data_IF_255380548595
#
_entry.id   IF_255380548595
#
_cell.length_a   1.000
_cell.length_b   1.000
_cell.length_c   1.000
_cell.angle_alpha   90.00
_cell.angle_beta   90.00
_cell.angle_gamma   90.00
#
_symmetry.space_group_name_H-M   'P 1'
#
loop_
_entity.id
_entity.type
_entity.pdbx_description
1 polymer ?
#
# COMPACT_ATOMS: atom_id res chain seq x y z
N UNK A 1 -11.32 11.88 5.66
CA UNK A 1 -11.31 12.17 3.98
C UNK A 1 -10.68 13.47 4.10
N UNK A 2 -10.54 14.78 4.52
CA UNK A 2 -9.78 15.40 3.36
C UNK A 2 -8.44 15.09 4.20
N UNK A 3 -8.08 14.94 5.25
CA UNK A 3 -6.66 14.67 5.44
C UNK A 3 -5.78 13.63 4.44
N UNK A 4 -6.83 12.34 4.41
CA UNK A 4 -6.19 11.59 2.82
C UNK A 4 -5.82 12.42 1.67
N UNK A 5 -6.56 13.43 1.02
CA UNK A 5 -6.48 13.79 -0.08
C UNK A 5 -5.61 14.97 0.00
N UNK A 6 -5.05 15.53 1.51
CA UNK A 6 -4.21 16.84 1.72
C UNK A 6 -2.65 15.68 1.84
N UNK A 7 -2.72 14.79 2.26
CA UNK A 7 -1.47 13.80 2.14
C UNK A 7 -1.05 13.02 0.89
N UNK A 8 -2.15 12.81 0.16
CA UNK A 8 -1.97 12.34 -1.38
C UNK A 8 -1.27 13.43 -2.01
N UNK A 9 -1.82 14.82 -2.01
CA UNK A 9 -1.24 15.50 -2.65
C UNK A 9 0.18 16.40 -1.92
N UNK A 10 0.41 15.85 -0.54
CA UNK A 10 2.25 16.07 -0.36
C UNK A 10 2.59 15.19 -0.95
N UNK A 11 1.96 13.85 -0.87
CA UNK A 11 3.12 12.72 -2.09
C UNK A 11 3.44 12.90 -3.45
N UNK A 12 2.45 13.60 -3.68
CA UNK A 12 2.93 14.58 -5.61
C UNK A 12 3.70 15.58 -4.98
N UNK A 13 4.02 16.26 -4.13
CA UNK A 13 5.02 17.01 -3.66
C UNK A 13 6.00 16.27 -3.59
N UNK A 14 5.82 15.37 -2.78
CA UNK A 14 7.38 14.85 -2.10
C UNK A 14 8.18 13.94 -3.26
N UNK A 15 7.32 13.47 -4.18
CA UNK A 15 7.92 12.50 -5.71
C UNK A 15 8.67 13.53 -6.50
N UNK A 16 8.20 14.57 -6.31
CA UNK A 16 8.99 15.62 -7.65
C UNK A 16 10.82 15.78 -6.77
N UNK A 17 10.97 15.29 -5.59
CA UNK A 17 12.16 15.71 -5.06
C UNK A 17 13.11 14.28 -5.44
N UNK A 18 12.76 13.48 -5.46
CA UNK A 18 12.94 11.75 -5.59
C UNK A 18 13.86 11.86 -6.36
N UNK A 19 14.99 11.25 -6.67
CA UNK A 19 15.71 10.95 -8.43
C UNK A 19 15.67 9.31 -8.33
N UNK A 20 16.24 8.96 -9.83
CA UNK A 20 16.37 7.54 -10.26
C UNK A 20 17.35 7.24 -9.52
N UNK A 21 17.87 7.15 -8.78
CA UNK A 21 18.96 6.77 -8.07
C UNK A 21 18.85 6.58 -6.11
N UNK A 22 17.33 6.76 -6.06
CA UNK A 22 17.16 6.58 -4.79
C UNK A 22 16.02 5.51 -4.91
N UNK A 23 16.29 4.51 -5.35
CA UNK A 23 15.70 3.15 -5.17
C UNK A 23 15.35 2.51 -3.95
N UNK A 24 15.69 2.70 -2.76
CA UNK A 24 15.55 2.68 -1.30
C UNK A 24 14.97 3.78 -0.51
N UNK A 25 14.03 3.76 -0.17
CA UNK A 25 13.27 4.74 0.57
C UNK A 25 14.21 5.14 1.89
N UNK A 26 14.90 4.52 2.37
CA UNK A 26 16.19 4.49 3.32
C UNK A 26 16.89 5.84 2.79
N UNK A 27 17.29 5.50 1.58
CA UNK A 27 18.05 7.07 1.01
C UNK A 27 17.68 8.22 0.65
N UNK A 28 15.80 7.98 0.66
CA UNK A 28 15.20 9.22 0.61
C UNK A 28 15.18 9.91 2.00
N UNK A 29 15.01 9.07 3.09
CA UNK A 29 15.05 9.47 4.65
C UNK A 29 16.65 10.34 5.08
N UNK A 30 17.73 9.80 4.53
CA UNK A 30 18.87 10.14 4.60
C UNK A 30 19.34 11.42 4.15
N UNK A 31 18.95 11.80 2.70
CA UNK A 31 19.77 12.43 1.87
C UNK A 31 18.61 13.41 1.34
N UNK A 32 17.30 13.35 1.57
CA UNK A 32 16.19 14.80 1.29
C UNK A 32 15.20 15.49 2.58
N UNK A 33 15.34 14.15 3.44
CA UNK A 33 13.71 14.52 4.55
C UNK A 33 14.79 13.79 5.87
N UNK A 34 15.71 14.92 6.15
CA UNK A 34 16.63 14.68 7.86
C UNK A 34 15.39 15.08 8.54
N UNK A 35 14.77 14.26 9.57
CA UNK A 35 13.81 14.26 10.75
C UNK A 35 12.26 14.23 10.58
N UNK A 36 12.33 13.87 9.03
CA UNK A 36 10.81 13.10 8.45
C UNK A 36 10.97 11.70 8.43
N UNK A 37 10.87 10.63 9.53
CA UNK A 37 10.42 9.37 8.37
C UNK A 37 9.56 9.08 7.29
N UNK A 38 10.03 9.66 6.31
CA UNK A 38 9.36 9.13 4.93
C UNK A 38 8.90 7.30 4.96
N UNK A 39 9.27 6.82 5.23
CA UNK A 39 9.50 5.44 5.24
C UNK A 39 7.66 5.14 6.60
N UNK A 40 8.00 5.41 7.75
CA UNK A 40 7.00 5.62 8.18
C UNK A 40 5.51 6.49 8.04
N UNK A 41 5.72 7.44 7.88
CA UNK A 41 4.79 8.52 6.93
C UNK A 41 4.22 7.46 5.88
N UNK A 42 4.93 6.77 4.81
CA UNK A 42 4.26 6.31 3.66
C UNK A 42 3.14 5.49 4.38
N UNK A 43 3.79 4.60 5.56
CA UNK A 43 2.58 3.33 6.51
C UNK A 43 1.78 4.15 6.81
N UNK A 44 1.65 5.19 7.78
CA UNK A 44 0.61 5.87 8.20
C UNK A 44 -0.22 6.21 6.91
N UNK A 45 0.22 6.59 5.69
CA UNK A 45 -0.68 7.34 4.49
C UNK A 45 -1.50 5.76 3.89
N UNK A 46 -0.74 4.57 3.73
CA UNK A 46 -1.60 3.43 3.19
C UNK A 46 -2.47 2.71 4.26
N UNK A 47 -2.25 2.78 5.76
CA UNK A 47 -3.43 2.63 6.82
C UNK A 47 -4.53 3.77 6.24
N UNK A 48 -4.43 5.39 6.75
CA UNK A 48 -5.73 6.29 6.42
C UNK A 48 -6.00 6.08 5.35
N UNK A 49 -5.80 5.77 4.25
CA UNK A 49 -6.51 5.49 2.88
C UNK A 49 -7.54 4.38 3.11
N UNK A 50 -6.74 3.36 3.85
CA UNK A 50 -7.62 2.19 4.56
C UNK A 50 -8.66 2.14 5.22
N UNK A 51 -8.76 3.35 6.04
CA UNK A 51 -9.48 3.60 7.05
C UNK A 51 -10.52 4.09 6.06
N UNK A 52 -10.44 5.06 5.17
CA UNK A 52 -10.93 6.31 4.36
C UNK A 52 -12.01 5.18 3.79
N UNK A 53 -11.27 4.15 3.25
CA UNK A 53 -11.84 3.42 1.84
C UNK A 53 -13.15 2.49 2.77
N UNK A 54 -13.44 2.52 3.95
CA UNK A 54 -14.20 1.46 4.59
C UNK A 54 -15.54 2.05 4.50
N UNK A 55 -15.24 4.02 4.34
CA UNK A 55 -16.58 4.73 4.22
C UNK A 55 -16.89 4.64 2.69
N UNK A 56 -15.76 5.05 2.06
CA UNK A 56 -15.47 5.75 0.78
C UNK A 56 -14.57 5.08 -0.42
N UNK A 57 -14.91 3.56 -1.04
CA UNK A 57 -14.63 3.02 -1.94
C UNK A 57 -13.77 3.70 -2.78
N UNK A 58 -13.96 5.05 -3.01
CA UNK A 58 -13.14 5.61 -4.06
C UNK A 58 -11.75 6.14 -3.22
N UNK A 59 -11.26 5.75 -1.87
CA UNK A 59 -10.32 5.54 -0.91
C UNK A 59 -9.05 4.41 -1.38
N UNK A 60 -9.75 3.21 -1.87
CA UNK A 60 -9.44 1.95 -2.02
C UNK A 60 -8.77 2.10 -3.25
N UNK A 61 -9.18 2.63 -4.49
CA UNK A 61 -9.30 2.99 -5.71
C UNK A 61 -7.63 4.05 -5.66
N UNK A 62 -7.42 4.98 -4.63
CA UNK A 62 -6.53 5.64 -4.26
C UNK A 62 -5.00 5.24 -3.74
N UNK A 63 -5.75 4.12 -2.69
CA UNK A 63 -4.96 3.10 -2.47
C UNK A 63 -3.90 2.30 -2.90
N UNK A 64 -4.77 1.81 -3.84
CA UNK A 64 -4.19 1.00 -4.94
C UNK A 64 -2.90 1.38 -5.98
N UNK A 65 -3.16 2.83 -6.93
CA UNK A 65 -2.57 3.48 -7.31
C UNK A 65 -0.76 4.29 -6.54
N UNK A 66 -1.55 4.53 -5.16
CA UNK A 66 -0.11 5.16 -3.91
C UNK A 66 0.63 3.86 -3.91
N UNK A 67 0.27 2.96 -3.47
CA UNK A 67 1.11 1.37 -3.32
C UNK A 67 2.01 1.00 -4.41
N UNK A 68 1.01 1.05 -5.56
CA UNK A 68 1.77 0.70 -6.66
C UNK A 68 2.69 1.64 -7.27
N UNK A 69 2.85 2.63 -6.92
CA UNK A 69 3.44 3.78 -7.14
C UNK A 69 4.81 3.66 -6.44
N UNK A 70 4.42 3.78 -5.27
CA UNK A 70 5.47 3.61 -3.66
C UNK A 70 6.56 2.14 -3.92
N UNK A 71 6.01 0.90 -4.71
CA UNK A 71 6.54 -0.36 -5.22
C UNK A 71 7.47 0.09 -6.40
N UNK A 72 7.09 0.53 -7.49
CA UNK A 72 7.69 1.01 -8.69
C UNK A 72 8.44 2.14 -8.31
N UNK A 73 8.81 3.16 -7.27
CA UNK A 73 9.90 4.14 -6.96
C UNK A 73 10.72 3.53 -6.16
N UNK A 74 10.89 2.35 -5.37
CA UNK A 74 10.96 2.48 -4.36
C UNK A 74 11.62 0.70 -4.50
N UNK A 75 11.65 0.11 -5.48
CA UNK A 75 11.89 -1.45 -4.91
C UNK A 75 13.28 -1.88 -4.24
N UNK A 76 13.97 -1.56 -3.92
CA UNK A 76 15.02 -1.78 -2.88
C UNK A 76 14.87 -1.77 -2.01
N UNK A 77 13.62 -1.05 -1.25
CA UNK A 77 13.55 -1.10 -0.12
C UNK A 77 13.49 -2.00 1.08
N UNK A 78 13.71 -2.32 2.29
CA UNK A 78 13.14 -3.57 3.17
C UNK A 78 12.24 -4.34 2.74
N UNK A 79 12.07 -5.55 2.61
CA UNK A 79 11.25 -6.34 1.73
C UNK A 79 9.91 -6.37 2.79
N UNK A 80 9.89 -6.00 3.88
CA UNK A 80 8.38 -5.98 4.95
C UNK A 80 7.89 -4.89 4.58
N UNK A 81 8.25 -3.68 4.25
CA UNK A 81 7.65 -2.34 3.66
C UNK A 81 7.22 -2.77 2.68
N UNK A 82 7.69 -3.16 1.32
CA UNK A 82 7.01 -3.64 -0.15
C UNK A 82 5.82 -4.58 0.15
N UNK A 83 6.26 -5.86 0.97
CA UNK A 83 5.18 -6.05 1.25
C UNK A 83 3.48 -6.08 2.03
N UNK A 84 4.31 -5.14 2.66
CA UNK A 84 2.67 -4.54 3.49
C UNK A 84 2.16 -3.76 2.11
N UNK A 85 2.77 -2.89 1.09
CA UNK A 85 2.05 -1.96 0.63
C UNK A 85 1.50 -3.01 -0.90
N UNK A 86 1.88 -3.91 -0.97
CA UNK A 86 1.85 -5.11 -2.24
C UNK A 86 0.18 -5.81 -1.39
N UNK A 87 0.48 -6.09 0.07
CA UNK A 87 -0.74 -6.19 0.65
C UNK A 87 -1.86 -5.01 0.61
N UNK A 88 -1.39 -3.91 0.93
CA UNK A 88 -2.64 -2.97 0.40
C UNK A 88 -2.84 -2.75 -0.64
N UNK A 89 -2.60 -2.86 -1.96
CA UNK A 89 -2.87 -3.14 -3.08
C UNK A 89 -4.17 -3.99 -3.22
N UNK A 90 -3.76 -5.32 -2.67
CA UNK A 90 -4.07 -6.61 -2.67
C UNK A 90 -5.37 -6.39 -2.18
N UNK A 91 -5.36 -6.10 -0.69
CA UNK A 91 -6.58 -6.30 0.34
C UNK A 91 -7.53 -5.03 -0.53
N UNK A 92 -7.29 -4.07 -1.14
CA UNK A 92 -7.93 -2.99 -1.52
C UNK A 92 -9.06 -3.35 -2.91
N UNK A 93 -8.32 -4.05 -3.57
CA UNK A 93 -9.00 -4.62 -4.71
C UNK A 93 -10.18 -5.78 -4.29
N UNK A 94 -10.36 -6.49 -3.33
CA UNK A 94 -11.55 -7.02 -2.53
C UNK A 94 -12.29 -5.88 -2.33
N UNK A 95 -12.08 -4.98 -1.81
CA UNK A 95 -13.15 -4.20 -1.17
C UNK A 95 -14.09 -3.21 -2.45
N UNK A 96 -13.17 -3.28 -3.61
CA UNK A 96 -13.73 -3.00 -4.69
C UNK A 96 -14.46 -3.53 -5.84
N UNK A 97 -14.36 -4.88 -4.99
CA UNK A 97 -15.42 -5.91 -5.36
C UNK A 97 -14.81 -6.59 -7.10
N UNK A 98 -13.11 -6.30 -7.02
CA UNK A 98 -12.51 -6.21 -8.24
C UNK A 98 -11.58 -8.03 -7.44
N UNK A 99 -12.59 -8.56 -7.29
CA UNK A 99 -11.97 -10.11 -6.71
C UNK A 99 -10.93 -10.99 -7.58
N UNK A 100 -11.22 -10.81 -8.72
CA UNK A 100 -9.75 -11.62 -9.33
C UNK A 100 -8.90 -10.61 -9.50
N UNK A 101 -8.37 -9.34 -9.60
CA UNK A 101 -7.21 -8.78 -9.16
C UNK A 101 -6.52 -8.71 -7.54
N UNK A 102 -7.49 -9.00 -7.13
CA UNK A 102 -6.99 -9.30 -5.77
C UNK A 102 -6.40 -10.21 -5.67
N UNK A 103 -6.72 -11.18 -5.63
CA UNK A 103 -6.47 -13.06 -6.07
C UNK A 103 -5.33 -12.95 -6.66
N UNK A 104 -4.81 -12.44 -7.73
CA UNK A 104 -3.65 -12.32 -8.95
C UNK A 104 -2.76 -11.33 -8.17
N UNK A 105 -2.51 -10.47 -7.17
CA UNK A 105 -2.19 -9.69 -6.44
C UNK A 105 -1.37 -10.30 -5.27
N UNK A 106 -2.35 -11.19 -4.83
CA UNK A 106 -1.76 -12.05 -3.68
C UNK A 106 -1.05 -13.37 -4.04
N UNK A 107 -1.83 -13.66 -4.96
CA UNK A 107 -0.36 -14.91 -5.52
C UNK A 107 0.82 -14.56 -6.23
N UNK A 108 1.02 -13.12 -6.47
CA UNK A 108 2.23 -12.50 -7.15
C UNK A 108 2.52 -12.01 -5.75
N UNK A 109 2.64 -11.78 -5.11
CA UNK A 109 2.96 -11.17 -3.53
C UNK A 109 3.52 -12.66 -2.90
N UNK A 110 3.12 -13.68 -2.50
CA UNK A 110 3.33 -14.78 -2.41
C UNK A 110 4.92 -15.69 -3.07
N UNK A 111 4.36 -15.36 -4.70
CA UNK A 111 5.41 -16.28 -5.62
C UNK A 111 6.61 -15.26 -5.38
N UNK A 112 6.80 -13.77 -4.81
CA UNK A 112 7.71 -13.17 -4.47
C UNK A 112 8.26 -13.18 -3.16
N UNK A 113 7.34 -13.35 -2.10
CA UNK A 113 7.93 -13.76 -0.41
C UNK A 113 6.83 -14.59 -0.38
N UNK A 114 8.00 -16.21 -0.48
CA UNK A 114 6.98 -17.17 -0.10
C UNK A 114 6.68 -17.47 1.26
N UNK A 115 7.80 -16.75 2.02
CA UNK A 115 7.79 -17.09 3.44
C UNK A 115 6.97 -15.78 3.84
N UNK A 116 6.42 -15.03 3.77
CA UNK A 116 5.56 -13.91 4.66
C UNK A 116 4.36 -14.90 4.88
N UNK A 117 4.18 -14.29 6.00
CA UNK A 117 3.69 -15.41 7.11
C UNK A 117 2.26 -14.37 7.27
N UNK A 118 2.50 -12.69 6.95
CA UNK A 118 1.71 -11.89 7.00
C UNK A 118 1.00 -12.24 5.50
N UNK A 119 1.56 -11.87 4.28
CA UNK A 119 0.81 -12.13 2.91
C UNK A 119 -0.29 -13.42 2.91
N UNK A 120 0.01 -14.54 3.63
CA UNK A 120 -1.21 -15.77 3.71
C UNK A 120 -1.90 -15.18 5.12
N UNK A 121 -1.74 -14.54 6.33
CA UNK A 121 -2.50 -14.41 7.17
C UNK A 121 -3.66 -13.37 6.42
N UNK A 122 -3.01 -12.29 5.74
CA UNK A 122 -4.09 -10.91 5.16
C UNK A 122 -5.06 -12.06 4.11
N UNK A 123 -4.21 -12.83 3.46
CA UNK A 123 -4.75 -13.36 2.35
C UNK A 123 -5.99 -14.41 3.03
N UNK A 124 -5.87 -15.13 3.80
CA UNK A 124 -6.92 -15.59 4.48
C UNK A 124 -8.12 -14.85 5.48
N UNK A 125 -7.47 -13.45 5.90
CA UNK A 125 -8.78 -12.45 6.54
C UNK A 125 -9.76 -11.65 5.27
N UNK A 126 -9.07 -11.68 4.50
CA UNK A 126 -9.60 -10.93 3.33
C UNK A 126 -10.63 -11.85 2.94
N UNK A 127 -10.70 -13.04 2.80
CA UNK A 127 -11.43 -14.52 2.54
C UNK A 127 -12.75 -14.40 3.28
N UNK A 128 -12.52 -14.32 4.54
CA UNK A 128 -13.42 -14.06 5.87
C UNK A 128 -13.90 -12.99 5.81
N UNK A 129 -13.14 -11.87 5.50
CA UNK A 129 -14.09 -10.92 5.97
C UNK A 129 -15.49 -10.55 4.41
N UNK A 130 -14.78 -10.67 3.30
CA UNK A 130 -15.97 -10.65 2.42
C UNK A 130 -16.64 -11.30 2.24
N UNK A 131 -16.71 -12.46 2.76
CA UNK A 131 -17.97 -13.80 2.92
C UNK A 131 -18.83 -13.35 4.27
N UNK A 132 -18.04 -12.39 4.74
CA UNK A 132 -19.39 -11.99 5.15
C UNK A 132 -20.21 -10.82 5.45
N UNK A 133 -19.74 -9.80 4.43
CA UNK A 133 -20.53 -8.64 4.00
C UNK A 133 -21.81 -8.92 2.87
N UNK A 134 -21.19 -10.19 2.39
CA UNK A 134 -22.07 -10.66 1.48
C UNK A 134 -23.39 -11.36 2.06
N UNK A 135 -23.52 -11.55 3.26
CA UNK A 135 -24.77 -12.28 4.24
C UNK A 135 -25.30 -11.17 4.77
N UNK A 136 -25.02 -9.87 5.12
CA UNK A 136 -25.67 -9.00 5.65
C UNK A 136 -26.40 -8.04 4.71
#
# INVERSE_FOLDING_TARGET
KECCNIWLELWEHLKKRFTSDMSAIEDVDIGVFTGIQLYNWCQDLDMVLWNAGLDDTIFFRKRVEFCREFCRMFSDTDSLVIENMKRGEANSYFFLSEIEKGEEAFKKLIEEFPESAWGYIDWGDIYCSVTLDDKV
#
